data_IF_574658326602
#
_entry.id   IF_574658326602
#
_cell.length_a   1.000
_cell.length_b   1.000
_cell.length_c   1.000
_cell.angle_alpha   90.00
_cell.angle_beta   90.00
_cell.angle_gamma   90.00
#
_symmetry.space_group_name_H-M   'P 1'
#
loop_
_entity.id
_entity.type
_entity.pdbx_description
1 polymer ?
#
# COMPACT_ATOMS: atom_id res chain seq x y z
N UNK A 1 1.74 15.46 -23.53
CA UNK A 1 1.62 15.59 -22.06
C UNK A 1 0.95 14.23 -21.67
N UNK A 2 1.45 12.96 -21.46
CA UNK A 2 0.22 11.87 -20.87
C UNK A 2 0.33 12.01 -19.44
N UNK A 3 -0.31 12.01 -18.91
CA UNK A 3 -0.45 12.10 -17.46
C UNK A 3 -1.90 11.59 -16.88
N UNK A 4 -1.90 12.04 -15.70
CA UNK A 4 -3.43 11.88 -14.76
C UNK A 4 -4.39 13.04 -15.13
N UNK A 5 -4.22 12.99 -16.16
CA UNK A 5 -5.56 14.57 -16.69
C UNK A 5 -5.81 13.74 -18.12
N UNK A 6 -5.29 12.48 -18.83
CA UNK A 6 -6.09 11.81 -20.14
C UNK A 6 -7.15 10.90 -19.47
N UNK A 7 -6.99 10.38 -17.72
CA UNK A 7 -7.80 9.46 -17.13
C UNK A 7 -9.29 9.80 -17.31
N UNK A 8 -9.99 9.20 -17.00
CA UNK A 8 -11.39 9.17 -16.62
C UNK A 8 -11.71 10.14 -15.43
N UNK A 9 -12.18 10.99 -15.79
CA UNK A 9 -12.99 11.97 -15.02
C UNK A 9 -12.96 11.30 -13.13
N UNK A 10 -13.23 10.49 -13.29
CA UNK A 10 -14.07 9.70 -11.94
C UNK A 10 -12.86 9.40 -11.08
N UNK A 11 -11.72 8.12 -12.21
CA UNK A 11 -10.29 7.76 -12.20
C UNK A 11 -9.22 8.84 -11.76
N UNK A 12 -9.29 9.92 -12.05
CA UNK A 12 -8.72 11.11 -12.40
C UNK A 12 -8.59 11.55 -10.49
N UNK A 13 -9.91 12.05 -10.67
CA UNK A 13 -10.57 12.36 -9.11
C UNK A 13 -10.14 11.98 -7.89
N UNK A 14 -9.93 10.20 -7.86
CA UNK A 14 -9.95 9.07 -6.83
C UNK A 14 -8.25 9.24 -6.75
N UNK A 15 -7.55 9.26 -7.69
CA UNK A 15 -5.74 9.54 -7.63
C UNK A 15 -5.61 10.45 -7.39
N UNK A 16 -5.95 11.75 -7.41
CA UNK A 16 -5.95 12.92 -7.35
C UNK A 16 -6.29 13.34 -5.75
N UNK A 17 -7.12 12.92 -5.06
CA UNK A 17 -7.60 12.66 -4.08
C UNK A 17 -6.66 11.77 -3.28
N UNK A 18 -6.23 10.95 -3.48
CA UNK A 18 -5.29 9.67 -2.98
C UNK A 18 -3.55 10.88 -2.74
N UNK A 19 -3.58 10.97 -4.05
CA UNK A 19 -2.03 11.48 -3.97
C UNK A 19 -2.16 12.94 -3.20
N UNK A 20 -2.61 13.81 -2.92
CA UNK A 20 -2.71 15.17 -2.77
C UNK A 20 -3.38 15.41 -1.13
N UNK A 21 -4.22 14.77 -0.91
CA UNK A 21 -4.66 14.16 0.51
C UNK A 21 -4.40 13.05 1.38
N UNK A 22 -3.40 12.57 0.61
CA UNK A 22 -3.34 11.05 1.65
C UNK A 22 -4.37 10.24 2.18
N UNK A 23 -5.39 10.32 1.42
CA UNK A 23 -6.85 9.54 1.95
C UNK A 23 -6.77 8.44 1.64
N UNK A 24 -6.81 7.24 2.50
CA UNK A 24 -7.17 5.81 2.47
C UNK A 24 -8.29 5.33 1.71
N UNK A 25 -8.31 4.54 0.81
CA UNK A 25 -9.65 4.02 0.56
C UNK A 25 -10.95 3.63 1.36
N UNK A 26 -11.12 3.43 2.47
CA UNK A 26 -11.99 3.09 3.39
C UNK A 26 -12.80 4.71 3.45
N UNK A 27 -11.85 5.74 3.24
CA UNK A 27 -11.96 7.11 3.75
C UNK A 27 -12.95 8.03 2.31
N UNK A 28 -12.72 7.40 1.16
CA UNK A 28 -13.19 7.85 -0.19
C UNK A 28 -14.56 7.29 0.15
N UNK A 29 -13.93 5.46 0.53
CA UNK A 29 -15.74 5.13 0.34
C UNK A 29 -16.77 6.13 1.05
N UNK A 30 -16.42 6.25 2.14
CA UNK A 30 -17.21 7.14 2.83
C UNK A 30 -17.92 8.55 2.17
N UNK A 31 -16.75 8.82 1.53
CA UNK A 31 -16.75 10.36 1.42
C UNK A 31 -17.84 10.04 -0.19
N UNK A 32 -17.44 9.28 -1.15
CA UNK A 32 -18.16 9.42 -2.75
C UNK A 32 -19.36 7.99 -2.18
N UNK A 33 -19.97 7.90 -0.98
CA UNK A 33 -20.58 7.01 -0.49
C UNK A 33 -20.98 5.48 -1.87
N UNK A 34 -19.48 5.12 -2.12
CA UNK A 34 -19.34 3.98 -3.06
C UNK A 34 -18.66 3.20 -2.22
N UNK A 35 -19.13 1.21 -2.63
CA UNK A 35 -17.98 0.56 -1.92
C UNK A 35 -16.48 0.69 -1.87
N UNK A 36 -15.67 0.42 -1.08
CA UNK A 36 -14.42 0.33 -1.08
C UNK A 36 -13.82 -0.53 -2.28
N UNK A 37 -14.22 -1.79 -2.09
CA UNK A 37 -13.89 -2.31 -3.69
C UNK A 37 -14.01 -1.05 -4.87
N UNK A 38 -15.09 -0.52 -5.01
CA UNK A 38 -15.22 0.11 -6.51
C UNK A 38 -14.31 1.25 -6.41
N UNK A 39 -14.41 2.09 -5.29
CA UNK A 39 -12.56 2.58 -5.03
C UNK A 39 -11.15 1.99 -5.33
N UNK A 40 -11.06 1.07 -4.65
CA UNK A 40 -9.84 0.48 -5.39
C UNK A 40 -9.44 -0.46 -6.36
N UNK A 41 -11.07 -0.43 -7.42
CA UNK A 41 -11.03 -0.84 -8.66
C UNK A 41 -10.71 0.22 -9.94
N UNK A 42 -11.47 1.57 -9.21
CA UNK A 42 -11.13 2.90 -10.11
C UNK A 42 -9.63 3.50 -10.08
N UNK A 43 -9.28 3.34 -8.92
CA UNK A 43 -7.58 3.92 -8.58
C UNK A 43 -6.92 2.56 -9.61
N UNK A 44 -7.14 1.18 -9.63
CA UNK A 44 -6.23 0.60 -10.44
C UNK A 44 -6.50 0.93 -11.69
N UNK A 45 -7.92 0.97 -12.06
CA UNK A 45 -7.92 0.68 -13.59
C UNK A 45 -7.33 2.37 -13.90
N UNK A 46 -7.39 3.16 -12.75
CA UNK A 46 -6.67 4.81 -13.25
C UNK A 46 -5.25 4.43 -13.47
N UNK A 47 -4.40 3.80 -12.79
CA UNK A 47 -2.75 3.16 -12.61
C UNK A 47 -2.84 2.24 -13.96
N UNK A 48 -3.48 1.66 -14.57
CA UNK A 48 -3.13 0.71 -15.16
C UNK A 48 -3.16 1.44 -16.94
N UNK A 49 -4.33 2.43 -17.08
CA UNK A 49 -4.14 3.43 -17.74
C UNK A 49 -2.84 4.26 -18.10
N UNK A 50 -2.49 4.93 -16.88
CA UNK A 50 -1.54 5.85 -16.88
C UNK A 50 -0.18 5.22 -17.01
N UNK A 51 0.01 3.71 -16.86
CA UNK A 51 1.17 3.04 -17.09
C UNK A 51 1.23 2.52 -18.26
N UNK A 52 0.02 2.39 -19.43
CA UNK A 52 0.18 1.99 -20.59
C UNK A 52 -0.21 0.18 -20.61
N UNK A 53 -0.66 -0.11 -21.95
CA UNK A 53 -1.01 -1.69 -22.03
C UNK A 53 0.36 -2.24 -22.46
N UNK A 54 0.64 -3.03 -21.76
CA UNK A 54 1.95 -3.93 -21.59
C UNK A 54 2.83 -3.85 -20.38
N UNK A 55 2.83 -2.55 -19.69
CA UNK A 55 3.12 -2.24 -18.15
C UNK A 55 3.34 -3.49 -17.08
N UNK A 56 3.54 -4.02 -16.66
CA UNK A 56 3.80 -5.28 -15.67
C UNK A 56 3.11 -6.19 -16.75
N UNK A 57 3.05 -6.65 -17.69
CA UNK A 57 2.59 -7.65 -18.38
C UNK A 57 3.93 -9.19 -17.61
N UNK A 58 4.76 -8.88 -17.21
CA UNK A 58 5.39 -10.05 -16.23
C UNK A 58 5.05 -10.44 -15.39
N UNK A 59 4.15 -9.67 -14.95
CA UNK A 59 3.75 -9.55 -13.44
C UNK A 59 1.46 -9.90 -13.65
N UNK A 60 1.24 -10.68 -12.56
CA UNK A 60 0.33 -11.21 -12.47
C UNK A 60 -0.75 -10.02 -12.06
N UNK A 61 -2.24 -10.08 -12.80
CA UNK A 61 -2.88 -8.94 -12.05
C UNK A 61 -3.13 -8.58 -10.57
N UNK A 62 -3.07 -9.72 -9.46
CA UNK A 62 -2.98 -9.75 -8.28
C UNK A 62 -1.42 -9.11 -7.98
N UNK A 63 -0.42 -9.39 -8.33
CA UNK A 63 0.46 -8.54 -7.85
C UNK A 63 1.04 -7.47 -8.46
N UNK A 64 0.50 -6.87 -9.44
CA UNK A 64 0.30 -5.43 -9.75
C UNK A 64 -0.72 -5.02 -9.42
N UNK A 65 -2.22 -5.12 -9.02
CA UNK A 65 -2.52 -4.29 -7.42
C UNK A 65 -2.02 -4.07 -6.48
N UNK A 66 -1.32 -5.18 -5.71
CA UNK A 66 -0.45 -5.11 -4.32
C UNK A 66 0.63 -4.23 -4.46
N UNK A 67 1.51 -4.42 -5.83
CA UNK A 67 2.18 -3.02 -5.80
C UNK A 67 1.70 -1.93 -5.79
N UNK A 68 0.21 -1.92 -6.77
CA UNK A 68 -0.27 -0.17 -6.63
C UNK A 68 -0.59 0.46 -5.17
N UNK A 69 -1.34 -0.70 -4.25
CA UNK A 69 -1.70 -0.48 -2.63
C UNK A 69 -0.86 -0.13 -2.09
N UNK A 70 0.43 -0.56 -2.01
CA UNK A 70 1.42 -0.25 -1.92
C UNK A 70 2.48 1.14 -1.80
N UNK A 71 2.03 1.44 -3.13
CA UNK A 71 2.75 2.49 -3.72
C UNK A 71 1.82 3.69 -3.37
N UNK A 72 0.68 3.93 -3.22
CA UNK A 72 -0.28 4.33 -2.77
C UNK A 72 -0.90 4.62 -1.04
N UNK A 73 0.14 3.33 -0.06
CA UNK A 73 0.11 3.79 0.89
C UNK A 73 -1.09 3.03 1.61
N UNK A 74 -1.58 2.17 0.97
CA UNK A 74 -3.05 1.71 1.57
C UNK A 74 -2.98 -0.01 1.71
N UNK A 75 -1.50 -0.60 2.17
CA UNK A 75 -1.65 -1.03 2.53
C UNK A 75 -0.81 -1.38 4.44
N UNK A 76 -1.59 -2.27 5.19
CA UNK A 76 -1.14 -2.30 6.50
C UNK A 76 0.59 -2.87 6.64
N UNK A 77 1.49 -2.64 7.66
CA UNK A 77 2.50 -3.61 7.99
C UNK A 77 3.03 -4.52 7.39
N UNK A 78 2.11 -5.48 7.53
CA UNK A 78 2.20 -7.02 7.05
C UNK A 78 1.74 -7.35 5.56
N UNK A 79 1.19 -6.33 4.91
CA UNK A 79 1.01 -6.69 2.72
C UNK A 79 2.18 -5.60 2.70
N UNK A 80 2.47 -4.90 3.39
CA UNK A 80 3.76 -3.88 2.80
C UNK A 80 5.18 -5.20 2.71
N UNK A 81 5.40 -5.72 4.17
CA UNK A 81 6.46 -6.36 3.83
C UNK A 81 6.50 -7.67 3.16
N UNK A 82 5.31 -8.29 2.79
CA UNK A 82 4.85 -8.97 1.66
C UNK A 82 5.10 -8.77 0.82
N UNK A 83 4.92 -7.12 0.25
CA UNK A 83 4.97 -6.68 -1.27
C UNK A 83 6.82 -6.20 -1.53
N UNK A 84 7.14 -5.76 -0.47
CA UNK A 84 8.83 -5.44 -0.44
C UNK A 84 9.62 -6.61 -0.44
N UNK A 85 9.31 -7.97 0.04
CA UNK A 85 9.73 -9.30 -0.17
C UNK A 85 9.70 -9.47 -1.74
N UNK A 86 8.53 -9.71 -2.58
CA UNK A 86 8.50 -9.72 -3.51
C UNK A 86 9.24 -8.74 -4.73
N UNK A 87 9.57 -7.15 -4.32
CA UNK A 87 9.84 -6.22 -4.76
C UNK A 87 11.31 -6.34 -5.15
N UNK A 88 12.24 -7.02 -4.18
CA UNK A 88 13.10 -7.50 -3.81
C UNK A 88 13.47 -9.15 -4.71
N UNK A 89 12.92 -9.96 -4.60
CA UNK A 89 13.31 -10.81 -5.70
C UNK A 89 12.99 -11.15 -7.07
N UNK A 90 11.74 -9.83 -7.40
CA UNK A 90 11.67 -9.63 -8.79
C UNK A 90 11.95 -8.53 -9.55
N UNK A 91 12.88 -8.57 -10.49
CA UNK A 91 13.33 -7.28 -11.30
C UNK A 91 12.67 -6.50 -11.90
N UNK A 92 11.28 -7.66 -12.29
CA UNK A 92 10.16 -6.56 -12.99
C UNK A 92 9.16 -6.26 -12.03
N UNK A 93 8.85 -6.52 -11.09
CA UNK A 93 8.27 -5.74 -10.10
C UNK A 93 8.76 -4.79 -9.99
N UNK A 94 9.92 -4.86 -9.26
CA UNK A 94 10.99 -3.20 -9.67
C UNK A 94 10.71 -2.06 -10.21
N UNK A 95 10.86 -2.96 -11.35
CA UNK A 95 10.66 -1.88 -12.74
C UNK A 95 9.49 -1.49 -12.59
N UNK A 96 8.19 -2.07 -12.78
CA UNK A 96 6.88 -1.92 -12.82
C UNK A 96 6.87 -0.58 -11.72
N UNK A 97 7.02 -0.55 -10.17
CA UNK A 97 6.85 -0.08 -9.50
C UNK A 97 7.48 1.53 -9.60
N UNK A 98 9.23 1.41 -10.30
CA UNK A 98 9.90 2.60 -10.67
C UNK A 98 8.89 3.28 -11.42
N UNK A 99 8.26 2.72 -12.41
CA UNK A 99 7.45 3.86 -13.59
C UNK A 99 6.55 3.97 -12.98
N UNK A 100 5.99 2.81 -12.66
CA UNK A 100 4.57 3.98 -11.31
C UNK A 100 4.89 5.36 -10.63
N UNK A 101 6.00 5.38 -9.94
CA UNK A 101 6.30 6.19 -9.27
C UNK A 101 6.70 7.44 -10.25
N UNK A 102 7.86 7.07 -11.04
CA UNK A 102 7.88 8.41 -12.06
C UNK A 102 7.04 8.81 -12.81
N UNK A 103 5.70 8.22 -12.57
CA UNK A 103 4.51 8.98 -13.52
C UNK A 103 3.59 9.98 -12.48
N UNK A 104 3.24 9.14 -11.09
CA UNK A 104 3.19 10.01 -10.01
C UNK A 104 3.69 10.63 -9.38
N UNK A 105 4.96 10.66 -9.98
CA UNK A 105 5.77 12.23 -9.38
C UNK A 105 5.82 13.08 -9.04
N UNK A 106 5.01 13.72 -10.16
CA UNK A 106 4.78 15.36 -10.62
C UNK A 106 3.26 15.64 -10.01
N UNK A 107 2.58 14.59 -9.17
CA UNK A 107 1.25 14.85 -8.77
C UNK A 107 1.22 14.55 -7.33
N UNK A 108 2.02 13.84 -6.85
CA UNK A 108 2.09 13.12 -5.02
C UNK A 108 2.66 14.95 -4.63
N UNK A 109 1.51 14.82 -3.82
CA UNK A 109 2.02 16.19 -2.74
C UNK A 109 2.70 15.73 -1.61
N UNK A 110 2.88 14.73 -1.21
CA UNK A 110 3.73 14.05 0.02
C UNK A 110 4.75 13.13 -1.25
N UNK A 111 5.99 12.55 -0.45
CA UNK A 111 6.99 11.84 -0.62
C UNK A 111 6.82 10.08 -0.96
N UNK A 112 6.69 10.01 -2.27
CA UNK A 112 5.84 8.35 -2.44
C UNK A 112 7.28 7.61 -1.74
N UNK A 113 6.77 6.84 -1.50
CA UNK A 113 7.73 5.35 -0.67
C UNK A 113 8.75 4.87 -1.18
N UNK A 114 9.87 4.50 -1.09
CA UNK A 114 11.14 4.51 -1.19
C UNK A 114 11.13 3.12 -1.89
N UNK A 115 11.80 3.11 -2.80
CA UNK A 115 11.73 1.26 -3.71
C UNK A 115 13.12 0.63 -3.06
N UNK A 116 13.02 -0.85 -2.75
CA UNK A 116 14.25 -0.98 -2.13
C UNK A 116 15.26 -1.11 -3.63
N UNK A 117 16.58 -1.20 -3.34
CA UNK A 117 17.37 -1.02 -4.59
C UNK A 117 17.42 0.26 -5.34
N UNK A 118 16.75 1.09 -4.80
CA UNK A 118 17.11 2.44 -5.34
C UNK A 118 18.34 3.21 -5.65
N UNK A 119 19.15 2.85 -4.17
CA UNK A 119 20.72 2.97 -3.90
C UNK A 119 21.03 2.09 -3.03
N UNK A 120 22.16 1.38 -3.01
CA UNK A 120 23.04 0.77 -2.35
C UNK A 120 22.94 1.58 -0.76
N UNK A 121 21.91 1.91 0.14
CA UNK A 121 22.38 1.72 1.11
C UNK A 121 21.16 1.75 2.37
N UNK A 122 21.21 0.88 3.24
CA UNK A 122 20.11 0.79 3.96
C UNK A 122 19.92 1.68 5.07
N UNK A 123 18.36 2.26 5.18
CA UNK A 123 17.88 3.48 6.00
C UNK A 123 16.47 3.00 5.96
N UNK A 124 16.21 1.99 7.37
CA UNK A 124 14.77 2.14 7.68
C UNK A 124 14.40 3.38 7.87
N UNK A 125 13.69 3.58 6.92
CA UNK A 125 12.42 4.56 7.61
C UNK A 125 11.71 4.37 8.61
N UNK A 126 11.64 4.74 9.43
CA UNK A 126 11.15 4.99 10.57
C UNK A 126 9.50 5.47 10.26
N UNK A 127 8.62 3.87 10.37
CA UNK A 127 7.54 4.25 10.75
C UNK A 127 7.52 3.98 12.28
N UNK A 128 7.55 5.03 12.87
CA UNK A 128 6.73 5.51 14.04
C UNK A 128 5.88 4.09 14.95
N UNK A 129 5.90 3.48 15.54
CA UNK A 129 4.81 2.44 16.00
C UNK A 129 3.69 3.28 16.65
N UNK A 130 3.03 3.72 15.85
CA UNK A 130 1.59 4.30 16.93
C UNK A 130 1.15 3.12 18.08
N UNK A 131 1.87 2.71 18.72
CA UNK A 131 1.63 1.47 19.69
C UNK A 131 0.14 1.90 20.23
N UNK A 132 -1.03 0.95 19.97
CA UNK A 132 -2.56 1.53 20.61
C UNK A 132 -1.79 0.44 21.86
N UNK A 133 -1.57 1.68 22.89
CA UNK A 133 -1.83 1.20 24.77
C UNK A 133 -2.74 -0.10 24.84
N UNK A 134 -2.22 -0.69 25.44
CA UNK A 134 -3.29 -2.14 25.62
C UNK A 134 -2.11 -2.75 26.82
N UNK A 135 -1.97 -2.37 27.96
CA UNK A 135 -1.44 -2.76 29.05
C UNK A 135 -2.65 -3.35 30.26
N UNK A 136 -2.50 -4.16 30.61
CA UNK A 136 -1.51 -5.01 31.34
C UNK A 136 -2.07 -7.08 31.63
N UNK A 137 -0.97 -7.67 31.52
CA UNK A 137 -1.37 -8.88 32.18
C UNK A 137 -2.12 -8.54 33.62
N UNK A 138 -3.71 -9.67 33.60
CA UNK A 138 -4.07 -9.61 34.85
C UNK A 138 -3.48 -11.36 35.43
N UNK A 139 -2.59 -11.97 35.71
CA UNK A 139 -2.61 -12.77 35.98
C UNK A 139 -3.00 -12.72 37.57
N UNK A 140 -3.64 -13.83 38.14
CA UNK A 140 -3.82 -13.93 39.69
C UNK A 140 -2.70 -15.17 40.17
N UNK A 141 -1.98 -14.95 40.86
CA UNK A 141 -1.08 -15.76 41.67
C UNK A 141 -1.96 -17.12 42.76
N UNK A 142 -1.67 -18.55 41.97
CA UNK A 142 -2.39 -19.29 43.60
C UNK A 142 -1.67 -20.50 43.62
N UNK A 143 -0.42 -19.91 44.36
CA UNK A 143 0.47 -21.28 45.07
C UNK A 143 -0.27 -22.07 46.13
N UNK A 144 -0.73 -23.30 45.78
CA UNK A 144 -0.67 -24.49 47.39
C UNK A 144 -1.18 -25.82 46.53
N UNK A 145 -0.33 -26.39 47.10
CA UNK A 145 -0.52 -27.87 46.67
C UNK A 145 -1.38 -28.77 47.40
N UNK A 146 -1.29 -30.00 47.38
CA UNK A 146 -1.43 -31.00 46.64
C UNK A 146 -2.07 -31.71 47.68
N UNK A 147 -2.32 -33.56 46.90
CA UNK A 147 -2.95 -34.18 47.70
C UNK A 147 -4.37 -34.76 46.80
N UNK A 148 -4.98 -35.95 46.53
CA UNK A 148 -4.70 -37.55 47.33
C UNK A 148 -5.41 -38.89 46.14
N UNK A 149 -5.26 -39.93 46.29
CA UNK A 149 -5.17 -41.09 45.21
C UNK A 149 -6.49 -41.37 45.19
N UNK A 150 -7.26 -42.44 44.45
CA UNK A 150 -7.90 -43.74 44.57
C UNK A 150 -7.37 -44.25 43.31
#
# INVERSE_FOLDING_TARGET
>A
MSGIEELPPDQRAVLQLILKQGRGYADLSGLLRIDEAAVRYRAHSGLETLVGPGAGSALSLERRGQISDWLLGQQDDAQSAVTLQHLEDSRAARRFARQLRELLAPYAATELPVLPGADGNGATAAFAPVEPAAAPADAPPADAAPAEPD
#
